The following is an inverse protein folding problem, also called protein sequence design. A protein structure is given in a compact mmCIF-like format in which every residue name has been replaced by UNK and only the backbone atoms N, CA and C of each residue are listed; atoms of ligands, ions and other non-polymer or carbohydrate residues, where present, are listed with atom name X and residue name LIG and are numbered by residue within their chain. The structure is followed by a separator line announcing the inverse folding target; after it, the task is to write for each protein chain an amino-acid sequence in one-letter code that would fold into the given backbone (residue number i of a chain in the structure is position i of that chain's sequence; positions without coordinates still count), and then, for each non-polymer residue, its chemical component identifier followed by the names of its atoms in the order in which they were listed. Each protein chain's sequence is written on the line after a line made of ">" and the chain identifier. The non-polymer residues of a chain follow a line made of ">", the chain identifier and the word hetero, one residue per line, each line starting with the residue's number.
data_IF_258029493051
#
_entry.id   IF_258029493051
#
_cell.length_a   1.000
_cell.length_b   1.000
_cell.length_c   1.000
_cell.angle_alpha   90.00
_cell.angle_beta   90.00
_cell.angle_gamma   90.00
#
_symmetry.space_group_name_H-M   'P 1'
#
loop_
_entity.id
_entity.type
_entity.pdbx_description
1 polymer ?
#
# COMPACT_ATOMS: atom_id res chain seq x y z
N UNK A 1 21.46 3.85 6.55
CA UNK A 1 20.21 3.82 7.57
C UNK A 1 19.45 3.18 6.67
N UNK A 2 18.84 1.96 7.43
CA UNK A 2 17.78 1.62 6.76
C UNK A 2 16.64 2.18 6.18
N UNK A 3 16.36 2.08 5.16
CA UNK A 3 14.78 2.61 4.40
C UNK A 3 13.49 2.17 4.59
N UNK A 4 13.03 2.11 5.00
CA UNK A 4 11.47 1.89 5.23
C UNK A 4 10.61 1.92 4.19
N UNK A 5 9.70 1.30 3.55
CA UNK A 5 8.20 1.80 2.87
C UNK A 5 6.94 1.06 3.56
N UNK A 6 6.50 2.10 3.47
CA UNK A 6 4.46 1.54 3.78
C UNK A 6 3.73 1.40 2.53
N UNK A 7 3.22 0.42 2.78
CA UNK A 7 1.97 0.65 1.58
C UNK A 7 0.86 0.40 2.00
N UNK A 8 -0.10 1.24 2.10
CA UNK A 8 -1.72 1.45 2.88
C UNK A 8 -2.69 0.97 1.63
N UNK A 9 -3.22 -0.09 2.26
CA UNK A 9 -4.30 -0.67 1.33
C UNK A 9 -5.47 -0.77 2.26
N UNK A 10 -6.64 -0.48 1.44
CA UNK A 10 -8.04 -0.28 1.96
C UNK A 10 -8.69 -0.76 0.85
N UNK A 11 -9.97 -0.95 1.47
CA UNK A 11 -11.14 -1.15 0.28
C UNK A 11 -11.74 0.16 -0.57
N UNK A 12 -11.17 1.36 -0.04
CA UNK A 12 -11.66 2.65 -0.67
C UNK A 12 -10.20 3.35 -1.24
N UNK A 13 -10.24 3.86 -1.89
CA UNK A 13 -9.40 4.38 -2.81
C UNK A 13 -9.21 5.87 -1.93
N UNK A 14 -10.46 6.40 -1.66
CA UNK A 14 -10.23 7.67 -0.89
C UNK A 14 -9.41 7.64 0.07
N UNK A 15 -9.63 6.29 1.06
CA UNK A 15 -9.33 6.31 2.51
C UNK A 15 -8.27 6.22 2.28
N UNK A 16 -7.34 5.27 1.57
CA UNK A 16 -5.95 4.93 1.46
C UNK A 16 -5.24 6.31 1.07
N UNK A 17 -5.95 7.43 -0.17
CA UNK A 17 -5.10 8.23 -0.60
C UNK A 17 -5.14 9.49 0.95
N UNK A 18 -5.84 9.17 1.22
CA UNK A 18 -6.40 10.48 2.48
C UNK A 18 -5.55 9.87 3.82
N UNK A 19 -5.30 8.63 4.11
CA UNK A 19 -4.64 8.12 5.05
C UNK A 19 -2.92 8.41 4.71
N UNK A 20 -2.69 8.11 3.35
CA UNK A 20 -1.62 8.64 3.05
C UNK A 20 -0.89 10.31 3.29
N UNK A 21 -1.64 10.90 3.12
CA UNK A 21 -1.86 12.61 2.95
C UNK A 21 -1.72 13.09 4.52
N UNK A 22 -2.57 12.14 5.20
CA UNK A 22 -2.37 12.57 7.04
C UNK A 22 -0.48 12.08 7.13
N UNK A 23 0.10 11.02 6.45
CA UNK A 23 1.05 10.14 7.06
C UNK A 23 2.00 10.97 6.19
N UNK A 24 1.80 11.98 5.33
CA UNK A 24 2.96 12.51 4.20
C UNK A 24 2.69 14.09 5.45
N UNK A 25 1.89 14.21 6.11
CA UNK A 25 2.05 15.20 7.04
C UNK A 25 3.50 15.71 8.01
N UNK A 26 3.20 14.18 8.52
CA UNK A 26 4.51 13.88 9.80
C UNK A 26 5.06 13.10 9.42
N UNK A 27 5.48 12.96 8.00
CA UNK A 27 6.40 12.33 7.76
C UNK A 27 8.04 13.31 7.55
N UNK A 28 9.28 12.59 7.89
CA UNK A 28 10.55 13.93 7.09
C UNK A 28 10.98 13.30 6.21
N UNK A 29 10.30 12.47 5.63
CA UNK A 29 11.02 12.12 3.99
C UNK A 29 11.49 11.00 4.19
N UNK A 30 11.88 9.72 5.75
CA UNK A 30 12.74 8.70 6.12
C UNK A 30 11.76 7.95 5.68
N UNK A 31 10.76 7.95 5.15
CA UNK A 31 10.10 6.42 4.94
C UNK A 31 9.03 7.01 4.20
N UNK A 32 9.33 5.55 2.91
CA UNK A 32 8.64 6.41 1.45
C UNK A 32 6.77 5.06 1.90
N UNK A 33 6.15 6.46 1.68
CA UNK A 33 4.47 5.44 1.56
C UNK A 33 4.12 5.80 0.42
N UNK A 34 3.44 4.70 0.06
CA UNK A 34 2.53 4.34 -0.90
C UNK A 34 0.90 4.11 -1.33
N UNK A 35 0.20 4.82 -1.44
CA UNK A 35 -1.63 3.80 -1.63
C UNK A 35 -1.77 3.48 -2.17
N UNK A 36 -2.60 1.83 -1.87
CA UNK A 36 -2.82 1.16 -2.98
C UNK A 36 -4.31 0.50 -2.48
N UNK A 37 -5.45 1.65 -2.91
CA UNK A 37 -6.66 1.50 -2.20
C UNK A 37 -7.60 1.25 -3.68
N UNK A 38 -9.01 0.79 -3.11
CA UNK A 38 -9.79 0.54 -4.27
C UNK A 38 -9.46 -0.68 -5.45
N UNK A 39 -10.65 -1.37 -5.90
CA UNK A 39 -10.58 -2.00 -6.78
C UNK A 39 -10.66 -1.43 -7.92
N UNK A 40 -10.18 -1.63 -9.16
CA UNK A 40 -10.23 -1.20 -10.54
C UNK A 40 -11.75 -0.37 -10.89
N UNK A 41 -11.54 0.89 -11.27
CA UNK A 41 -12.48 2.07 -11.63
C UNK A 41 -12.85 2.69 -10.49
N UNK A 42 -12.14 2.42 -9.82
CA UNK A 42 -12.39 3.62 -8.54
C UNK A 42 -13.49 2.71 -7.53
N UNK A 43 -13.86 1.73 -7.93
CA UNK A 43 -15.00 0.85 -6.69
C UNK A 43 -14.42 0.59 -5.60
N UNK A 44 -15.56 0.24 -4.90
CA UNK A 44 -15.29 -0.22 -3.03
C UNK A 44 -14.14 -1.31 -3.48
N UNK A 45 -13.18 -2.04 -2.79
CA UNK A 45 -12.67 -3.40 -2.95
C UNK A 45 -11.06 -3.30 -2.99
N UNK A 46 -10.44 -4.42 -3.52
CA UNK A 46 -9.06 -4.12 -3.28
C UNK A 46 -8.52 -4.98 -4.72
N UNK A 47 -7.39 -4.78 -5.21
CA UNK A 47 -6.86 -5.13 -6.38
C UNK A 47 -5.63 -5.71 -6.23
N UNK A 48 -5.15 -6.89 -6.40
CA UNK A 48 -3.75 -7.46 -6.03
C UNK A 48 -2.69 -6.73 -7.16
N UNK A 49 -3.21 -6.61 -8.07
CA UNK A 49 -2.17 -5.92 -9.12
C UNK A 49 -1.88 -4.67 -8.68
N UNK A 50 -2.99 -3.88 -8.25
CA UNK A 50 -2.91 -2.49 -7.41
C UNK A 50 -1.53 -2.47 -6.67
N UNK A 51 -1.83 -3.60 -5.51
CA UNK A 51 -1.05 -3.62 -4.28
C UNK A 51 0.49 -3.77 -4.61
N UNK A 52 0.49 -4.82 -5.59
CA UNK A 52 2.12 -5.38 -6.54
C UNK A 52 2.62 -4.30 -6.96
N UNK A 53 1.84 -3.76 -7.81
CA UNK A 53 2.31 -2.41 -8.36
C UNK A 53 3.00 -1.33 -7.09
N UNK A 54 2.11 -0.75 -6.53
CA UNK A 54 2.67 -0.44 -4.89
C UNK A 54 3.78 -0.85 -4.65
N UNK A 55 4.01 -2.33 -4.17
CA UNK A 55 5.29 -2.87 -3.62
C UNK A 55 6.17 -2.59 -4.52
N UNK A 56 6.02 -2.81 -5.67
CA UNK A 56 7.61 -3.04 -6.57
C UNK A 56 8.02 -1.41 -6.55
N UNK A 57 7.30 0.00 -6.33
CA UNK A 57 7.60 0.92 -6.12
C UNK A 57 8.47 1.39 -5.36
N UNK A 58 8.05 0.74 -4.28
CA UNK A 58 9.40 0.71 -2.43
C UNK A 58 10.20 -0.48 -2.37
N UNK A 59 10.89 -1.31 -3.64
CA UNK A 59 10.86 -2.75 -3.64
C UNK A 59 12.69 -2.24 -3.50
N UNK A 60 12.87 -0.88 -3.67
CA UNK A 60 14.39 -0.22 -3.25
C UNK A 60 14.81 -0.14 -1.58
N UNK A 61 13.46 -0.18 -0.77
CA UNK A 61 13.25 -0.34 0.30
C UNK A 61 13.71 -1.78 1.37
N UNK A 62 14.71 -1.33 2.50
CA UNK A 62 15.12 -2.47 3.07
C UNK A 62 14.13 -3.27 3.45
N UNK A 63 13.02 -2.71 4.18
CA UNK A 63 12.06 -2.75 4.84
C UNK A 63 10.66 -2.63 4.23
N UNK A 64 9.92 -3.55 4.07
CA UNK A 64 8.33 -2.76 3.64
C UNK A 64 6.99 -3.48 4.46
N UNK A 65 6.47 -2.08 4.95
CA UNK A 65 5.31 -2.64 5.94
C UNK A 65 4.24 -2.60 5.02
N UNK A 66 2.92 -3.34 5.11
CA UNK A 66 1.95 -3.54 4.66
C UNK A 66 0.58 -3.31 5.53
N UNK A 67 0.22 -2.35 5.30
CA UNK A 67 -1.38 -1.60 6.29
C UNK A 67 -2.60 -2.06 5.51
N UNK A 68 -3.37 -2.65 6.16
CA UNK A 68 -4.50 -3.40 5.31
C UNK A 68 -5.96 -2.96 6.55
N UNK A 69 -6.78 -2.54 5.98
CA UNK A 69 -8.04 -2.34 7.12
C UNK A 69 -8.83 -3.77 7.44
N UNK A 70 -9.21 -4.36 6.08
CA UNK A 70 -10.60 -5.34 6.18
C UNK A 70 -9.53 -6.72 5.78
N UNK A 71 -10.22 -7.65 6.20
CA UNK A 71 -9.89 -9.35 5.67
C UNK A 71 -9.14 -9.01 4.34
N UNK A 72 -10.49 -9.01 3.27
CA UNK A 72 -10.05 -8.92 1.60
C UNK A 72 -8.75 -8.18 1.56
N UNK A 73 -8.25 -7.39 2.12
CA UNK A 73 -7.18 -6.53 1.90
C UNK A 73 -5.88 -6.98 2.35
N UNK A 74 -6.24 -8.32 3.62
CA UNK A 74 -5.04 -9.00 3.87
C UNK A 74 -4.63 -9.97 2.74
N UNK A 75 -5.74 -10.57 2.14
CA UNK A 75 -5.46 -11.54 0.96
C UNK A 75 -5.24 -11.30 -0.11
N UNK A 76 -5.80 -9.98 -0.46
CA UNK A 76 -4.96 -9.37 -1.61
C UNK A 76 -3.56 -9.49 -1.25
N UNK A 77 -3.34 -8.44 -1.02
CA UNK A 77 -1.85 -8.15 -0.46
C UNK A 77 -1.16 -9.83 -0.42
N UNK A 78 -1.18 -10.64 1.04
CA UNK A 78 -1.14 -11.38 -0.03
C UNK A 78 -0.42 -12.34 -1.19
N UNK A 79 -1.97 -12.01 -1.86
CA UNK A 79 -1.81 -12.17 -2.87
C UNK A 79 -0.76 -11.71 -3.94
N UNK A 80 -0.31 -10.56 -3.56
CA UNK A 80 0.26 -9.60 -3.92
C UNK A 80 1.83 -9.89 -3.93
N UNK A 81 2.38 -10.15 -2.69
CA UNK A 81 3.01 -10.43 -2.58
C UNK A 81 3.66 -11.94 -3.51
N UNK A 82 3.17 -12.81 -3.53
CA UNK A 82 3.30 -14.29 -3.94
C UNK A 82 3.38 -14.11 -5.69
N UNK A 83 2.89 -12.69 -6.20
CA UNK A 83 2.98 -12.69 -7.19
C UNK A 83 4.42 -12.06 -8.26
N UNK A 84 4.89 -11.40 -6.83
CA UNK A 84 6.06 -10.48 -6.93
C UNK A 84 7.49 -11.53 -6.54
N UNK A 85 7.35 -12.19 -6.04
CA UNK A 85 8.10 -13.85 -5.46
C UNK A 85 9.38 -12.72 -5.62
#
# INVERSE_FOLDING_TARGET
>A
MAKFGVVLVSHSEYIAKGLKELVDEMNDGSVQVVAAGGADGGRIGTSAIKIQGAIESVEDCDHILIYADLGSSILSAETAIDLID
#
